data_IF_846577583995
#
_entry.id   IF_846577583995
#
_cell.length_a   1.000
_cell.length_b   1.000
_cell.length_c   1.000
_cell.angle_alpha   90.00
_cell.angle_beta   90.00
_cell.angle_gamma   90.00
#
_symmetry.space_group_name_H-M   'P 1'
#
loop_
_entity.id
_entity.type
_entity.pdbx_description
1 polymer ?
#
# COMPACT_ATOMS: atom_id res chain seq x y z
N UNK A 1 1.40 -34.21 -47.58
CA UNK A 1 0.92 -33.35 -47.18
C UNK A 1 2.55 -32.55 -47.39
N UNK A 2 2.31 -31.01 -47.94
CA UNK A 2 3.59 -30.29 -47.71
C UNK A 2 3.64 -29.62 -46.14
N UNK A 3 5.28 -29.28 -46.41
CA UNK A 3 6.13 -29.32 -44.78
C UNK A 3 4.93 -27.61 -44.60
N UNK A 4 4.35 -27.22 -45.54
CA UNK A 4 3.95 -25.43 -45.19
C UNK A 4 2.83 -25.74 -44.77
N UNK A 5 1.56 -26.75 -45.32
CA UNK A 5 0.23 -27.52 -44.57
C UNK A 5 0.51 -27.98 -42.98
N UNK A 6 1.43 -28.88 -42.97
CA UNK A 6 1.70 -29.18 -41.65
C UNK A 6 2.14 -28.06 -40.42
N UNK A 7 2.74 -26.93 -41.03
CA UNK A 7 3.16 -25.78 -40.01
C UNK A 7 2.15 -25.13 -39.75
N UNK A 8 0.83 -24.69 -40.76
CA UNK A 8 0.02 -23.89 -40.27
C UNK A 8 -1.33 -24.58 -39.50
N UNK A 9 -0.96 -25.98 -39.83
CA UNK A 9 -2.18 -27.00 -38.84
C UNK A 9 -1.56 -26.63 -37.14
N UNK A 10 0.11 -27.17 -37.27
CA UNK A 10 0.58 -26.89 -35.47
C UNK A 10 0.59 -25.86 -35.31
N UNK A 11 0.37 -24.26 -35.54
CA UNK A 11 0.28 -23.14 -35.74
C UNK A 11 -1.21 -22.82 -35.02
N UNK A 12 -2.17 -23.24 -35.64
CA UNK A 12 -3.87 -23.42 -35.36
C UNK A 12 -3.78 -24.35 -34.21
N UNK A 13 -3.48 -25.07 -34.08
CA UNK A 13 -3.24 -26.39 -32.78
C UNK A 13 -3.06 -25.19 -31.67
N UNK A 14 -1.50 -24.72 -31.79
CA UNK A 14 -0.70 -23.79 -30.79
C UNK A 14 -1.64 -22.68 -30.33
N UNK A 15 -2.20 -21.73 -31.42
CA UNK A 15 -3.01 -21.03 -31.00
C UNK A 15 -4.33 -21.28 -30.51
N UNK A 16 -5.32 -22.46 -30.91
CA UNK A 16 -6.10 -23.04 -29.67
C UNK A 16 -5.74 -23.69 -28.74
N UNK A 17 -4.70 -24.29 -28.05
CA UNK A 17 -4.09 -24.62 -27.02
C UNK A 17 -3.98 -23.29 -26.14
N UNK A 18 -2.89 -22.23 -26.68
CA UNK A 18 -3.19 -21.13 -25.79
C UNK A 18 -3.96 -20.13 -25.35
N UNK A 19 -5.26 -20.39 -26.17
CA UNK A 19 -6.56 -19.95 -26.34
C UNK A 19 -7.15 -20.57 -24.68
N UNK A 20 -7.43 -21.95 -24.72
CA UNK A 20 -7.98 -22.52 -23.82
C UNK A 20 -7.08 -22.70 -21.95
N UNK A 21 -5.58 -22.06 -22.25
CA UNK A 21 -4.61 -21.84 -21.09
C UNK A 21 -5.13 -20.41 -20.49
N UNK A 22 -5.35 -19.77 -21.43
CA UNK A 22 -5.68 -18.58 -21.31
C UNK A 22 -7.21 -18.56 -19.99
N UNK A 23 -7.92 -19.43 -20.99
CA UNK A 23 -9.31 -19.34 -20.16
C UNK A 23 -9.07 -19.60 -18.80
N UNK A 24 -8.50 -21.25 -18.40
CA UNK A 24 -8.16 -21.73 -17.76
C UNK A 24 -8.01 -20.72 -16.45
N UNK A 25 -6.56 -19.80 -16.70
CA UNK A 25 -5.82 -19.10 -16.30
C UNK A 25 -7.16 -17.82 -15.50
N UNK A 26 -7.87 -17.64 -16.69
CA UNK A 26 -8.85 -16.61 -16.10
C UNK A 26 -9.81 -16.69 -14.92
N UNK A 27 -10.24 -18.10 -15.28
CA UNK A 27 -11.35 -19.14 -14.53
C UNK A 27 -10.92 -19.46 -13.31
N UNK A 28 -9.24 -19.92 -13.04
CA UNK A 28 -8.84 -19.71 -11.73
C UNK A 28 -8.79 -18.47 -11.14
N UNK A 29 -7.93 -17.15 -11.26
CA UNK A 29 -8.71 -16.10 -11.33
C UNK A 29 -9.83 -15.53 -10.60
N UNK A 30 -10.67 -16.03 -11.40
CA UNK A 30 -12.14 -15.66 -11.44
C UNK A 30 -12.36 -16.42 -10.26
N UNK A 31 -12.29 -17.74 -9.68
CA UNK A 31 -12.41 -18.60 -8.35
C UNK A 31 -11.96 -18.10 -6.96
N UNK A 32 -11.21 -17.61 -7.66
CA UNK A 32 -9.86 -16.84 -6.09
C UNK A 32 -10.37 -15.58 -5.47
N UNK A 33 -11.39 -14.64 -6.64
CA UNK A 33 -11.82 -13.54 -6.32
C UNK A 33 -13.04 -14.23 -5.18
N UNK A 34 -13.30 -13.34 -4.73
CA UNK A 34 -14.56 -12.57 -3.84
C UNK A 34 -15.19 -11.26 -3.75
N UNK A 35 -16.26 -11.19 -3.48
CA UNK A 35 -17.05 -9.77 -3.61
C UNK A 35 -16.26 -8.78 -2.95
N UNK A 36 -16.49 -7.63 -3.57
CA UNK A 36 -15.63 -6.68 -2.56
C UNK A 36 -14.10 -6.73 -2.42
N UNK A 37 -13.64 -7.65 -2.72
CA UNK A 37 -11.97 -7.85 -2.52
C UNK A 37 -10.77 -6.51 -2.76
N UNK A 38 -11.20 -5.78 -3.55
CA UNK A 38 -10.36 -4.41 -3.88
C UNK A 38 -11.22 -3.05 -3.05
N UNK A 39 -12.52 -3.21 -2.67
CA UNK A 39 -13.80 -1.62 -2.17
C UNK A 39 -12.99 -1.23 -1.29
N UNK A 40 -12.37 -2.03 -0.12
CA UNK A 40 -12.23 -0.58 0.67
C UNK A 40 -10.60 0.07 0.48
N UNK A 41 -9.79 -0.26 -0.87
CA UNK A 41 -9.20 0.26 -1.41
C UNK A 41 -9.35 1.90 -1.96
N UNK A 42 -10.24 1.14 -3.05
CA UNK A 42 -11.23 1.55 -3.62
C UNK A 42 -11.92 3.38 -2.87
N UNK A 43 -12.45 2.45 -1.92
CA UNK A 43 -13.19 3.76 -0.72
C UNK A 43 -12.19 4.62 -0.64
N UNK A 44 -11.15 4.14 -0.58
CA UNK A 44 -10.02 5.04 0.96
C UNK A 44 -10.04 6.46 0.00
N UNK A 45 -9.40 7.63 0.97
CA UNK A 45 -9.69 9.00 0.20
C UNK A 45 -8.10 9.17 -0.51
N UNK A 46 -8.31 9.66 -1.77
CA UNK A 46 -7.08 10.03 -2.15
C UNK A 46 -6.78 11.11 -1.38
N UNK A 47 -5.20 11.19 -1.25
CA UNK A 47 -4.25 11.99 -0.54
C UNK A 47 -4.73 13.72 -1.50
N UNK A 48 -4.82 14.63 -0.39
CA UNK A 48 -4.76 15.82 -1.09
C UNK A 48 -3.50 15.81 -2.10
N UNK A 49 -3.76 16.76 -2.69
CA UNK A 49 -2.62 16.72 -4.28
C UNK A 49 -1.24 17.33 -3.52
N UNK A 50 -1.42 17.82 -2.71
CA UNK A 50 0.14 18.64 -1.59
C UNK A 50 0.54 18.01 -0.37
N UNK A 51 0.14 16.83 -0.14
CA UNK A 51 0.30 16.19 1.46
C UNK A 51 0.47 14.83 0.70
N UNK A 52 1.50 14.18 1.89
CA UNK A 52 2.09 12.95 1.59
C UNK A 52 3.80 13.02 0.69
N UNK A 53 3.39 14.38 -0.03
CA UNK A 53 4.68 14.17 -0.98
C UNK A 53 5.94 14.10 -0.98
N UNK A 54 6.27 14.52 0.31
CA UNK A 54 7.32 14.37 0.70
C UNK A 54 7.80 13.11 1.68
N UNK A 55 7.26 12.31 1.53
CA UNK A 55 7.80 10.74 1.86
C UNK A 55 8.87 10.22 1.12
N UNK A 56 8.51 10.50 -0.29
CA UNK A 56 8.76 10.42 -1.58
C UNK A 56 9.55 11.22 -2.23
N UNK A 57 9.49 11.95 -1.77
CA UNK A 57 10.32 13.28 -2.46
C UNK A 57 11.94 12.77 -2.33
N UNK A 58 12.76 13.51 -2.86
CA UNK A 58 14.28 13.33 -3.63
C UNK A 58 14.89 13.99 -2.78
N UNK A 59 16.03 13.43 -1.92
CA UNK A 59 16.49 14.61 -1.38
C UNK A 59 17.20 15.75 -1.97
N UNK A 60 17.29 15.92 -2.77
CA UNK A 60 18.28 16.75 -3.61
C UNK A 60 17.19 17.74 -4.47
N UNK A 61 15.85 17.57 -4.20
CA UNK A 61 15.18 18.60 -4.32
C UNK A 61 14.80 19.55 -2.95
N UNK A 62 15.13 19.39 -1.73
CA UNK A 62 15.46 19.96 -0.27
C UNK A 62 16.07 21.70 -0.23
N UNK A 63 16.48 21.62 -1.41
CA UNK A 63 17.48 23.59 -1.51
C UNK A 63 16.18 24.47 -1.73
N UNK A 64 15.49 24.11 -2.60
CA UNK A 64 14.48 25.17 -3.36
C UNK A 64 13.28 25.52 -2.81
N UNK A 65 12.71 24.31 -1.63
CA UNK A 65 11.40 24.72 -1.72
C UNK A 65 11.01 25.35 -0.35
N UNK A 66 12.03 25.71 0.59
CA UNK A 66 12.59 26.56 1.65
C UNK A 66 13.25 27.96 1.80
N UNK A 67 13.78 28.37 0.28
CA UNK A 67 14.57 28.82 0.46
C UNK A 67 14.39 30.44 0.45
N UNK A 68 12.99 30.63 1.08
CA UNK A 68 12.51 32.24 1.68
C UNK A 68 12.99 32.63 2.96
N UNK A 69 13.42 31.70 3.61
CA UNK A 69 13.37 32.45 5.15
C UNK A 69 14.95 32.39 5.41
N UNK A 70 15.75 33.90 5.51
CA UNK A 70 17.04 33.16 5.55
C UNK A 70 17.45 32.89 7.19
N UNK A 71 18.26 31.77 7.33
CA UNK A 71 18.43 31.35 8.91
C UNK A 71 19.43 32.08 8.97
N UNK A 72 19.43 32.63 10.45
CA UNK A 72 20.70 32.89 10.95
C UNK A 72 21.35 32.68 12.03
N UNK A 73 22.36 32.40 11.71
CA UNK A 73 23.63 32.09 12.37
C UNK A 73 23.92 30.06 12.15
N UNK A 74 25.02 30.39 11.84
CA UNK A 74 25.61 28.94 11.59
C UNK A 74 26.23 28.36 12.90
N UNK A 75 25.22 27.68 13.82
CA UNK A 75 25.79 27.40 14.95
C UNK A 75 25.87 25.75 15.28
N UNK A 76 26.83 25.12 15.87
CA UNK A 76 27.49 23.77 15.59
C UNK A 76 26.27 23.03 15.87
N UNK A 77 25.79 21.96 14.18
CA UNK A 77 25.06 20.90 14.60
C UNK A 77 24.71 20.13 15.64
N UNK A 78 25.89 20.24 16.50
CA UNK A 78 25.82 18.68 17.51
C UNK A 78 24.99 18.88 18.61
N UNK A 79 24.21 20.10 18.84
CA UNK A 79 23.89 20.07 20.38
C UNK A 79 22.49 20.99 19.81
N UNK A 80 22.12 21.22 18.92
CA UNK A 80 20.46 21.54 18.04
C UNK A 80 19.37 20.37 18.51
N UNK A 81 18.17 20.61 19.71
CA UNK A 81 17.46 20.03 18.99
C UNK A 81 17.30 19.88 17.88
N UNK A 82 16.35 18.05 17.42
CA UNK A 82 16.34 18.49 16.26
C UNK A 82 14.90 18.72 15.13
N UNK A 83 14.86 20.09 14.62
CA UNK A 83 13.58 20.67 14.01
C UNK A 83 12.77 19.50 13.28
N UNK A 84 11.38 19.59 13.14
CA UNK A 84 10.23 19.02 12.58
C UNK A 84 10.76 18.86 10.76
N UNK A 85 12.11 19.33 10.39
CA UNK A 85 12.61 19.28 9.30
C UNK A 85 13.34 17.99 9.30
N UNK A 86 14.32 18.22 10.48
CA UNK A 86 15.17 16.88 10.50
C UNK A 86 14.87 15.37 10.95
N UNK A 87 13.57 15.52 11.17
CA UNK A 87 12.92 14.49 11.84
C UNK A 87 12.20 13.79 10.55
N UNK A 88 11.62 14.73 9.50
CA UNK A 88 11.18 14.48 8.52
C UNK A 88 12.11 13.59 7.42
N UNK A 89 12.96 14.34 6.99
CA UNK A 89 14.44 13.76 6.20
C UNK A 89 14.85 12.44 6.94
N UNK A 90 15.11 12.72 7.80
CA UNK A 90 15.36 10.98 8.23
C UNK A 90 14.52 10.38 8.20
N UNK A 91 12.81 10.36 8.46
CA UNK A 91 12.16 9.45 8.37
C UNK A 91 11.70 8.94 6.66
N UNK A 92 11.89 9.93 6.11
CA UNK A 92 11.89 9.96 4.63
C UNK A 92 12.87 9.17 3.89
N UNK A 93 13.98 9.37 4.53
CA UNK A 93 15.64 8.57 4.16
C UNK A 93 14.92 6.94 4.70
N UNK A 94 14.75 6.98 5.88
CA UNK A 94 14.81 5.76 6.16
C UNK A 94 13.85 4.56 5.33
N UNK A 95 12.90 5.39 4.98
CA UNK A 95 11.32 4.57 4.26
C UNK A 95 12.12 4.38 2.71
N UNK A 96 12.81 5.96 2.17
CA UNK A 96 12.77 5.47 0.42
C UNK A 96 14.54 4.42 0.72
N UNK A 97 15.08 4.56 1.73
CA UNK A 97 15.93 3.54 1.67
C UNK A 97 15.71 1.96 1.92
N UNK A 98 14.61 1.95 2.51
CA UNK A 98 14.08 0.70 2.40
C UNK A 98 13.37 0.35 1.63
N UNK A 99 12.55 1.31 0.87
CA UNK A 99 12.22 0.72 -0.75
C UNK A 99 13.20 0.16 -1.66
N UNK A 100 14.28 1.01 -1.37
CA UNK A 100 15.61 1.16 -2.77
C UNK A 100 16.29 -0.35 -2.20
N UNK A 101 16.66 -0.38 -1.00
CA UNK A 101 17.88 -1.54 -0.78
C UNK A 101 17.07 -2.31 0.91
N UNK A 102 16.24 -1.87 1.43
CA UNK A 102 16.21 -2.51 2.65
C UNK A 102 15.22 -4.03 2.54
N UNK A 103 14.74 -4.88 3.48
CA UNK A 103 13.64 -6.26 3.44
C UNK A 103 13.14 -6.17 4.66
N UNK A 104 12.13 -7.28 4.51
CA UNK A 104 11.49 -7.49 5.74
C UNK A 104 10.13 -6.04 5.82
N UNK A 105 9.71 -6.00 7.06
CA UNK A 105 8.57 -5.15 7.36
C UNK A 105 8.89 -4.03 7.74
N UNK A 106 8.16 -2.96 6.83
CA UNK A 106 8.25 -1.63 7.47
C UNK A 106 6.78 -1.41 7.92
N UNK A 107 6.69 -0.56 9.37
CA UNK A 107 5.70 -0.14 10.16
C UNK A 107 5.53 0.85 9.81
N UNK A 108 4.17 1.65 9.41
CA UNK A 108 3.41 2.92 9.33
C UNK A 108 2.39 2.91 10.38
N UNK A 109 2.71 3.52 11.78
CA UNK A 109 1.20 2.96 12.51
C UNK A 109 1.08 5.02 13.31
N UNK A 110 -0.71 5.25 13.52
CA UNK A 110 -1.03 6.48 13.56
C UNK A 110 -2.20 6.30 14.68
N UNK A 111 -2.67 7.33 15.20
CA UNK A 111 -4.00 7.73 15.38
C UNK A 111 -5.10 6.99 14.52
N UNK A 112 -6.17 6.83 14.74
CA UNK A 112 -7.68 6.68 13.90
C UNK A 112 -7.76 8.24 13.15
N UNK A 113 -8.22 8.07 11.85
CA UNK A 113 -8.35 9.53 11.41
C UNK A 113 -6.85 10.10 10.98
N UNK A 114 -5.64 9.62 10.76
CA UNK A 114 -4.41 10.54 10.40
C UNK A 114 -4.25 10.89 9.43
N UNK A 115 -5.12 9.44 8.42
CA UNK A 115 -4.24 9.11 7.30
C UNK A 115 -3.85 8.05 6.43
N UNK A 116 -3.88 7.53 7.58
CA UNK A 116 -2.67 6.24 7.33
C UNK A 116 -3.28 5.33 5.88
N UNK A 117 -4.83 4.94 5.80
CA UNK A 117 -4.84 4.30 4.20
C UNK A 117 -5.10 5.41 3.33
N UNK A 118 -5.19 6.67 3.90
CA UNK A 118 -4.75 7.53 2.37
C UNK A 118 -3.28 7.60 1.88
N UNK A 119 -2.35 7.35 2.95
CA UNK A 119 -1.25 7.52 2.58
C UNK A 119 -0.53 6.02 2.10
N UNK A 120 -0.96 5.16 2.26
CA UNK A 120 -1.15 3.89 2.31
C UNK A 120 -1.11 3.70 0.25
N UNK A 121 -2.72 4.45 0.25
CA UNK A 121 -3.00 4.91 -1.05
C UNK A 121 -1.85 5.61 -2.18
N UNK A 122 -1.56 6.08 -1.36
CA UNK A 122 -0.85 7.48 -2.48
C UNK A 122 0.92 6.67 -2.53
N UNK A 123 1.30 5.80 -1.54
CA UNK A 123 2.41 4.83 -1.94
C UNK A 123 2.14 3.72 -2.75
N UNK A 124 0.80 3.15 -2.99
CA UNK A 124 0.69 2.13 -3.71
C UNK A 124 0.83 2.81 -5.41
N UNK A 125 -0.06 3.95 -4.97
CA UNK A 125 -0.21 4.68 -6.41
C UNK A 125 0.96 5.65 -7.28
N UNK A 126 2.36 5.65 -6.04
CA UNK A 126 3.42 6.74 -6.74
C UNK A 126 4.13 5.82 -7.19
N UNK A 127 4.61 6.57 -8.44
CA UNK A 127 5.58 5.90 -9.26
C UNK A 127 6.68 6.19 -8.90
N UNK A 128 7.07 7.12 -7.83
CA UNK A 128 8.44 7.12 -7.85
C UNK A 128 8.41 6.05 -6.54
N UNK A 129 7.80 5.45 -5.81
CA UNK A 129 8.10 4.22 -4.99
C UNK A 129 8.26 3.08 -6.00
N UNK A 130 7.49 3.09 -7.17
CA UNK A 130 7.94 2.13 -7.90
C UNK A 130 9.08 2.01 -8.86
N UNK A 131 9.60 3.12 -8.71
CA UNK A 131 11.00 3.36 -9.64
C UNK A 131 12.16 2.91 -8.34
N UNK A 132 11.73 3.20 -6.62
CA UNK A 132 12.40 2.94 -5.84
C UNK A 132 12.69 1.22 -5.26
N UNK A 133 11.25 0.26 -5.80
CA UNK A 133 11.16 -0.56 -5.73
C UNK A 133 11.38 -1.76 -7.00
N UNK A 134 11.35 -0.72 -8.38
CA UNK A 134 12.37 -1.59 -9.29
C UNK A 134 13.84 -1.24 -8.90
N UNK A 135 14.82 -0.28 -8.75
CA UNK A 135 15.92 -0.68 -8.11
C UNK A 135 16.58 -1.68 -6.99
N UNK A 136 15.43 -1.81 -6.20
CA UNK A 136 15.32 -3.14 -5.16
C UNK A 136 15.33 -4.46 -5.99
N UNK A 137 14.37 -4.52 -6.96
CA UNK A 137 14.03 -5.72 -7.42
C UNK A 137 15.21 -6.48 -8.57
N UNK A 138 16.08 -5.20 -8.96
CA UNK A 138 16.95 -5.44 -9.87
C UNK A 138 16.24 -5.79 -11.83
N UNK A 139 17.24 -7.16 -12.05
CA UNK A 139 16.70 -7.81 -13.12
C UNK A 139 15.39 -8.52 -12.79
N UNK A 140 14.57 -8.64 -11.80
CA UNK A 140 13.96 -9.24 -11.80
C UNK A 140 12.72 -8.74 -11.36
N UNK A 141 11.17 -8.83 -12.12
CA UNK A 141 9.93 -8.52 -12.80
C UNK A 141 9.40 -7.86 -11.25
N UNK A 142 9.19 -7.21 -10.83
CA UNK A 142 8.03 -6.08 -9.61
C UNK A 142 7.09 -6.63 -9.86
N UNK A 143 6.33 -7.23 -8.96
CA UNK A 143 4.96 -7.57 -8.29
C UNK A 143 4.31 -7.02 -7.07
N UNK A 144 3.35 -6.16 -7.23
CA UNK A 144 3.03 -5.33 -6.22
C UNK A 144 1.68 -5.80 -5.91
N UNK A 145 1.67 -6.29 -4.46
CA UNK A 145 0.38 -6.72 -4.35
C UNK A 145 -0.26 -6.10 -3.21
N UNK A 146 -1.63 -5.93 -2.83
CA UNK A 146 -2.40 -5.55 -1.42
C UNK A 146 -3.44 -5.51 -1.22
N UNK A 147 -3.94 -5.41 0.37
CA UNK A 147 -4.91 -5.87 0.63
C UNK A 147 -5.06 -4.46 2.31
N UNK A 148 -6.50 -4.16 1.64
CA UNK A 148 -6.72 -3.03 2.74
C UNK A 148 -8.02 -3.79 3.67
N UNK A 149 -7.37 -4.12 4.86
CA UNK A 149 -8.55 -4.74 5.97
C UNK A 149 -9.44 -3.44 6.47
N UNK A 150 -10.91 -3.95 6.54
CA UNK A 150 -11.70 -3.68 7.31
C UNK A 150 -13.18 -3.95 7.35
N UNK A 151 -13.17 -3.69 9.07
CA UNK A 151 -14.34 -3.91 10.26
C UNK A 151 -15.78 -4.31 9.69
N UNK A 152 -15.88 -3.46 8.54
CA UNK A 152 -17.24 -3.13 8.76
C UNK A 152 -18.33 -3.63 7.26
N UNK A 153 -17.60 -4.48 6.77
CA UNK A 153 -18.19 -5.48 5.46
C UNK A 153 -18.02 -6.59 5.76
N UNK A 154 -17.45 -7.55 4.94
CA UNK A 154 -17.69 -8.58 4.84
C UNK A 154 -16.65 -9.63 6.16
N UNK A 155 -16.72 -10.87 6.02
CA UNK A 155 -15.68 -11.45 6.87
C UNK A 155 -14.66 -11.45 5.83
N UNK A 156 -14.57 -11.47 4.36
CA UNK A 156 -13.54 -11.52 3.82
C UNK A 156 -12.42 -10.79 3.91
N UNK A 157 -12.97 -8.98 4.24
CA UNK A 157 -12.56 -8.32 4.04
C UNK A 157 -11.74 -7.84 5.37
N UNK A 158 -11.69 -8.66 6.88
CA UNK A 158 -11.23 -8.58 7.63
C UNK A 158 -10.51 -10.15 8.24
N UNK A 159 -10.35 -11.11 7.36
CA UNK A 159 -9.81 -12.14 7.63
C UNK A 159 -8.61 -12.82 6.77
N UNK A 160 -7.80 -13.53 7.87
CA UNK A 160 -6.54 -14.21 6.97
C UNK A 160 -6.71 -14.48 6.04
N UNK A 161 -7.89 -15.39 5.49
CA UNK A 161 -8.25 -16.12 4.07
C UNK A 161 -8.60 -14.98 3.08
N UNK A 162 -8.79 -13.67 3.21
CA UNK A 162 -9.23 -13.18 1.98
C UNK A 162 -8.34 -12.03 2.17
N UNK A 163 -7.19 -11.93 3.02
CA UNK A 163 -6.05 -11.05 2.54
C UNK A 163 -5.16 -12.65 1.78
N UNK A 164 -5.17 -13.73 1.95
CA UNK A 164 -4.61 -14.76 1.35
C UNK A 164 -5.21 -14.95 -0.30
N UNK A 165 -6.01 -14.72 -0.22
CA UNK A 165 -6.80 -14.85 -1.59
C UNK A 165 -6.62 -13.36 -2.76
N UNK A 166 -6.69 -12.23 -1.69
CA UNK A 166 -6.35 -10.82 -2.61
C UNK A 166 -4.97 -11.03 -2.52
N UNK A 167 -4.21 -11.39 -1.86
CA UNK A 167 -2.75 -11.85 -2.67
C UNK A 167 -2.59 -12.89 -3.86
N UNK A 168 -2.92 -13.60 -3.33
CA UNK A 168 -2.96 -14.79 -4.40
C UNK A 168 -3.28 -13.93 -6.03
N UNK A 169 -4.56 -13.26 -5.79
CA UNK A 169 -4.94 -12.43 -7.15
C UNK A 169 -4.30 -11.61 -7.27
N UNK A 170 -3.69 -10.92 -6.95
CA UNK A 170 -2.84 -9.60 -7.38
C UNK A 170 -1.91 -10.63 -8.28
N UNK A 171 -0.80 -11.09 -7.62
CA UNK A 171 -0.03 -12.02 -7.82
C UNK A 171 -0.13 -12.36 -9.16
N UNK A 172 -0.75 -13.42 -9.17
CA UNK A 172 -1.32 -14.51 -10.56
C UNK A 172 -1.94 -13.62 -11.34
N UNK A 173 -2.02 -12.74 -11.04
CA UNK A 173 -3.04 -11.62 -12.24
C UNK A 173 -2.01 -11.07 -13.08
N UNK A 174 -0.52 -10.53 -12.39
CA UNK A 174 0.50 -10.30 -13.03
C UNK A 174 1.92 -11.24 -13.51
N UNK A 175 1.88 -12.41 -12.94
CA UNK A 175 2.45 -13.85 -13.30
C UNK A 175 1.74 -14.80 -13.37
N UNK A 176 0.58 -14.28 -14.11
CA UNK A 176 -0.44 -15.52 -14.96
C UNK A 176 0.48 -17.23 -15.18
N UNK A 177 1.52 -16.91 -16.11
CA UNK A 177 2.37 -18.40 -15.45
C UNK A 177 2.47 -19.44 -14.41
N UNK A 178 2.74 -18.74 -13.42
CA UNK A 178 2.16 -19.04 -12.36
C UNK A 178 1.22 -20.30 -11.48
N UNK A 179 0.24 -19.87 -12.31
CA UNK A 179 -1.12 -20.49 -11.94
C UNK A 179 -0.96 -21.81 -11.68
N UNK A 180 0.15 -22.38 -12.70
CA UNK A 180 -0.34 -23.78 -13.23
C UNK A 180 0.41 -24.81 -11.73
N UNK A 181 1.32 -23.95 -11.19
CA UNK A 181 1.78 -24.20 -10.52
C UNK A 181 1.91 -24.35 -8.85
N UNK A 182 0.95 -23.09 -8.96
CA UNK A 182 -0.01 -22.47 -7.92
C UNK A 182 -1.00 -23.59 -7.53
N UNK A 183 -1.94 -23.72 -8.44
CA UNK A 183 -3.11 -24.48 -8.94
C UNK A 183 -3.05 -25.59 -9.51
N UNK A 184 -2.17 -26.61 -9.21
CA UNK A 184 -1.95 -28.11 -10.38
C UNK A 184 -3.06 -28.66 -9.89
N UNK A 185 -4.13 -29.00 -8.98
CA UNK A 185 -5.44 -29.68 -9.28
C UNK A 185 -6.69 -29.46 -9.91
N UNK A 186 -6.62 -27.79 -9.52
CA UNK A 186 -7.69 -26.86 -10.52
C UNK A 186 -7.41 -27.01 -12.00
N UNK A 187 -5.98 -26.88 -12.45
CA UNK A 187 -5.26 -26.32 -13.65
C UNK A 187 -5.51 -27.80 -14.14
N UNK A 188 -5.64 -29.24 -13.86
CA UNK A 188 -5.09 -30.50 -14.09
C UNK A 188 -6.68 -30.27 -14.34
N UNK A 189 -7.74 -30.40 -13.65
CA UNK A 189 -9.27 -30.22 -14.02
C UNK A 189 -9.62 -29.46 -15.01
N UNK A 190 -9.50 -28.02 -14.61
CA UNK A 190 -9.74 -27.67 -16.52
C UNK A 190 -9.33 -27.85 -17.50
N UNK A 191 -7.89 -28.32 -17.80
CA UNK A 191 -7.46 -28.49 -18.90
C UNK A 191 -7.75 -30.07 -19.63
N UNK A 192 -8.40 -30.75 -18.32
CA UNK A 192 -9.36 -32.43 -18.81
C UNK A 192 -10.61 -32.19 -19.47
N UNK A 193 -11.55 -30.98 -18.88
CA UNK A 193 -12.78 -30.91 -19.65
C UNK A 193 -12.58 -30.28 -21.02
N UNK A 194 -13.64 -30.41 -21.83
CA UNK A 194 -13.81 -29.71 -23.09
C UNK A 194 -13.86 -28.42 -23.08
N UNK A 195 -13.40 -27.57 -24.31
CA UNK A 195 -13.20 -26.37 -24.32
C UNK A 195 -14.31 -25.50 -24.06
N UNK A 196 -15.42 -25.82 -24.39
CA UNK A 196 -16.55 -25.40 -24.13
C UNK A 196 -17.73 -25.57 -23.24
N UNK A 197 -17.20 -26.34 -21.98
CA UNK A 197 -17.38 -26.97 -20.66
C UNK A 197 -16.13 -26.36 -19.50
N UNK A 198 -15.65 -25.59 -19.56
CA UNK A 198 -14.39 -25.21 -18.98
C UNK A 198 -15.30 -24.00 -17.96
N UNK A 199 -15.88 -24.61 -16.87
CA UNK A 199 -16.13 -23.51 -15.89
C UNK A 199 -15.61 -22.99 -14.91
N UNK A 200 -15.39 -21.54 -14.34
CA UNK A 200 -15.30 -21.61 -12.82
C UNK A 200 -15.08 -22.52 -11.97
N UNK A 201 -13.76 -22.83 -11.23
CA UNK A 201 -13.63 -23.60 -10.34
C UNK A 201 -14.23 -23.07 -9.06
N UNK A 202 -14.94 -24.04 -8.59
CA UNK A 202 -15.13 -23.74 -6.63
C UNK A 202 -13.89 -23.76 -5.57
N UNK A 203 -13.19 -22.46 -5.28
CA UNK A 203 -12.13 -22.52 -5.18
C UNK A 203 -12.26 -22.28 -3.13
N UNK A 204 -12.14 -23.05 -2.45
CA UNK A 204 -12.19 -23.16 -1.14
C UNK A 204 -11.03 -22.24 0.17
N UNK A 205 -11.18 -22.22 0.33
CA UNK A 205 -10.44 -21.35 1.64
C UNK A 205 -8.94 -22.50 2.00
N UNK A 206 -9.27 -23.71 1.98
CA UNK A 206 -8.46 -24.25 2.21
C UNK A 206 -7.67 -24.63 0.68
N UNK A 207 -8.36 -24.89 -0.55
CA UNK A 207 -7.33 -24.27 -1.34
C UNK A 207 -6.50 -23.62 -1.45
N UNK A 208 -7.08 -22.59 -1.59
CA UNK A 208 -6.03 -21.14 -1.50
C UNK A 208 -5.27 -21.21 -0.81
N UNK A 209 -5.37 -21.44 1.06
CA UNK A 209 -4.12 -21.48 1.62
C UNK A 209 -3.08 -22.47 1.45
N UNK A 210 -3.18 -24.09 0.84
CA UNK A 210 -2.40 -24.89 0.35
C UNK A 210 -1.90 -24.02 -1.38
N UNK A 211 -2.71 -23.51 -2.34
CA UNK A 211 -2.01 -22.48 -3.30
C UNK A 211 -1.22 -21.76 -3.06
N UNK A 212 -1.51 -20.67 -1.29
CA UNK A 212 -0.08 -20.05 -1.41
C UNK A 212 0.86 -19.99 -0.43
N UNK A 213 0.94 -21.60 0.31
CA UNK A 213 1.77 -22.26 0.67
C UNK A 213 2.21 -22.53 -0.61
N UNK A 214 2.13 -23.21 -1.60
CA UNK A 214 2.41 -23.67 -3.13
C UNK A 214 3.64 -22.38 -3.97
N UNK A 215 2.94 -21.03 -3.71
CA UNK A 215 3.43 -20.03 -4.23
C UNK A 215 4.57 -19.65 -3.63
N UNK A 216 4.45 -19.55 -2.13
CA UNK A 216 5.86 -19.75 -1.32
C UNK A 216 6.83 -20.86 -1.19
N UNK A 217 6.56 -21.95 -1.27
CA UNK A 217 7.50 -22.99 -1.17
C UNK A 217 8.71 -23.26 -1.88
N UNK A 218 9.60 -23.32 -1.70
CA UNK A 218 10.81 -23.37 -2.05
C UNK A 218 11.18 -24.20 -3.50
N UNK A 219 9.87 -25.07 -3.74
CA UNK A 219 9.87 -25.68 -4.74
C UNK A 219 9.90 -25.41 -6.36
N UNK A 220 9.45 -24.28 -5.84
CA UNK A 220 8.68 -22.90 -6.88
C UNK A 220 9.84 -22.34 -7.17
N UNK A 221 11.50 -22.67 -7.08
CA UNK A 221 12.92 -21.89 -6.68
C UNK A 221 12.75 -21.12 -8.38
N UNK A 222 11.77 -20.91 -9.48
CA UNK A 222 11.82 -19.95 -10.35
C UNK A 222 10.71 -18.32 -9.83
N UNK A 223 9.93 -18.35 -8.91
CA UNK A 223 9.35 -17.44 -8.66
C UNK A 223 10.32 -16.07 -7.95
N UNK A 224 10.50 -16.53 -6.83
CA UNK A 224 11.91 -15.35 -6.33
C UNK A 224 13.33 -15.47 -7.09
N UNK A 225 13.09 -16.15 -8.02
CA UNK A 225 14.80 -16.04 -9.28
C UNK A 225 14.11 -15.16 -9.88
N UNK A 226 12.85 -15.11 -10.76
CA UNK A 226 12.43 -13.98 -11.43
C UNK A 226 10.94 -12.90 -10.90
N UNK A 227 11.20 -12.95 -9.61
CA UNK A 227 9.94 -12.14 -9.42
C UNK A 227 10.77 -11.75 -8.07
N UNK A 228 10.36 -10.00 -7.97
CA UNK A 228 10.33 -9.00 -6.57
C UNK A 228 8.53 -9.13 -5.59
N UNK A 229 8.35 -9.13 -4.94
CA UNK A 229 6.90 -9.09 -4.77
C UNK A 229 6.99 -8.50 -2.98
N UNK A 230 6.53 -6.91 -2.97
CA UNK A 230 5.87 -6.07 -2.77
C UNK A 230 4.52 -5.90 -2.15
N UNK A 231 4.32 -6.27 -0.84
CA UNK A 231 3.16 -5.98 -0.34
C UNK A 231 2.80 -5.27 0.64
N UNK A 232 1.52 -4.67 0.69
CA UNK A 232 1.05 -3.40 1.63
C UNK A 232 -0.08 -3.88 1.66
N UNK A 233 -0.08 -3.88 3.33
CA UNK A 233 -1.25 -4.27 3.83
C UNK A 233 -1.77 -2.94 5.15
N UNK A 234 -2.78 -2.84 4.27
CA UNK A 234 -3.67 -1.75 5.72
C UNK A 234 -4.37 -1.76 6.53
N UNK A 235 -4.45 -1.36 7.86
CA UNK A 235 -5.62 -1.53 8.60
C UNK A 235 -5.25 -3.10 9.38
N UNK A 236 -4.15 -3.30 10.05
CA UNK A 236 -3.45 -4.85 11.20
C UNK A 236 -4.76 -5.05 12.03
N UNK A 237 -5.14 -3.41 12.57
CA UNK A 237 -5.89 -3.35 13.55
C UNK A 237 -7.40 -3.49 13.44
N UNK A 238 -7.64 -4.15 11.92
CA UNK A 238 -9.26 -4.48 11.60
C UNK A 238 -8.94 -5.63 11.52
N UNK A 239 -8.31 -6.74 11.92
CA UNK A 239 -8.12 -7.87 11.32
C UNK A 239 -9.46 -8.91 12.75
N UNK A 240 -9.60 -10.13 12.29
CA UNK A 240 -10.77 -10.35 13.21
C UNK A 240 -10.00 -11.67 12.74
N UNK A 241 -9.31 -12.45 13.37
CA UNK A 241 -8.73 -14.08 13.86
C UNK A 241 -9.34 -14.82 15.39
N UNK A 242 -9.18 -16.33 14.90
CA UNK A 242 -9.87 -17.26 16.00
C UNK A 242 -8.76 -16.65 16.90
N UNK A 243 -7.01 -16.65 16.76
CA UNK A 243 -5.79 -16.38 17.47
C UNK A 243 -5.79 -15.01 17.78
N UNK A 244 -6.61 -14.11 17.58
CA UNK A 244 -6.26 -12.56 17.39
C UNK A 244 -5.05 -12.06 16.45
N UNK A 245 -4.59 -11.18 16.93
CA UNK A 245 -3.93 -10.33 15.64
C UNK A 245 -2.50 -11.43 15.69
N UNK A 246 -1.68 -12.20 17.02
CA UNK A 246 -0.95 -12.99 16.71
C UNK A 246 -1.09 -13.41 15.49
N UNK A 247 -1.90 -14.34 15.44
CA UNK A 247 -2.23 -15.14 13.88
C UNK A 247 -1.35 -14.46 12.68
N UNK A 248 -1.96 -12.91 12.69
CA UNK A 248 -1.75 -12.63 11.49
C UNK A 248 -0.46 -11.37 11.15
N UNK A 249 0.09 -11.62 12.63
CA UNK A 249 1.68 -11.04 12.54
C UNK A 249 2.35 -11.88 12.65
N UNK A 250 2.18 -13.36 13.00
CA UNK A 250 3.12 -14.41 12.69
C UNK A 250 3.07 -14.95 11.20
N UNK A 251 1.89 -14.66 10.81
CA UNK A 251 1.94 -15.62 9.31
C UNK A 251 2.88 -13.93 8.43
N UNK A 252 2.74 -12.97 8.72
CA UNK A 252 3.48 -11.86 8.04
C UNK A 252 4.87 -11.36 8.26
N UNK A 253 5.20 -12.26 9.17
CA UNK A 253 6.80 -12.51 9.62
C UNK A 253 7.34 -13.69 9.05
N UNK A 254 6.54 -14.73 9.49
CA UNK A 254 7.18 -15.88 8.52
C UNK A 254 7.28 -15.42 7.02
N UNK A 255 6.21 -14.95 6.53
CA UNK A 255 6.38 -14.94 5.04
C UNK A 255 7.68 -13.38 4.42
N UNK A 256 7.75 -12.64 5.58
CA UNK A 256 8.37 -11.69 5.27
C UNK A 256 9.97 -12.48 5.36
N UNK A 257 10.17 -13.53 6.32
CA UNK A 257 11.51 -14.25 6.49
C UNK A 257 11.73 -15.60 5.05
N UNK A 258 10.78 -15.71 4.29
CA UNK A 258 11.25 -16.89 3.43
C UNK A 258 12.12 -16.43 2.62
N UNK A 259 12.27 -14.97 2.28
CA UNK A 259 13.06 -14.32 1.12
C UNK A 259 13.47 -12.83 1.39
N UNK A 260 14.79 -12.46 0.69
CA UNK A 260 15.22 -10.71 1.01
C UNK A 260 14.13 -10.60 -0.53
N UNK A 261 13.77 -11.02 -1.59
CA UNK A 261 12.61 -10.44 -2.49
C UNK A 261 10.92 -10.43 -2.19
N UNK A 262 10.80 -10.38 -0.97
CA UNK A 262 9.71 -10.24 -0.22
C UNK A 262 9.38 -9.09 0.45
N UNK A 263 8.69 -8.07 0.47
CA UNK A 263 8.57 -6.86 1.27
C UNK A 263 7.27 -6.59 1.48
N UNK A 264 6.99 -6.30 2.76
CA UNK A 264 5.61 -5.89 3.12
C UNK A 264 5.99 -4.89 4.15
N UNK A 265 4.97 -3.29 3.51
CA UNK A 265 4.61 -2.46 4.45
C UNK A 265 3.15 -2.55 4.85
N UNK A 266 3.05 -2.57 5.81
CA UNK A 266 2.17 -2.60 6.69
C UNK A 266 0.92 -1.13 7.34
N UNK A 267 0.74 -0.85 7.74
CA UNK A 267 -0.05 0.25 8.48
C UNK A 267 -1.41 -0.32 9.40
N UNK A 268 -0.97 0.29 10.88
CA UNK A 268 -1.84 0.02 11.41
C UNK A 268 -2.33 1.42 12.80
N UNK A 269 -2.80 0.83 13.84
CA UNK A 269 -2.95 1.98 14.68
C UNK A 269 -1.95 1.42 15.72
N UNK A 270 -1.31 1.80 16.87
CA UNK A 270 -0.36 1.16 17.61
C UNK A 270 -1.37 0.58 18.40
N UNK A 271 -0.36 -0.67 19.01
CA UNK A 271 -1.21 -2.28 18.96
C UNK A 271 0.32 -2.51 19.85
N UNK A 272 -0.18 -2.93 21.32
CA UNK A 272 1.02 -4.06 22.03
C UNK A 272 1.45 -5.00 21.12
N UNK A 273 0.58 -5.65 20.31
CA UNK A 273 0.60 -7.21 19.48
C UNK A 273 1.53 -6.85 18.36
N UNK A 274 1.85 -5.68 18.07
CA UNK A 274 2.75 -5.22 17.32
C UNK A 274 4.13 -5.25 17.57
N UNK A 275 4.55 -5.28 19.08
CA UNK A 275 5.89 -5.76 19.63
C UNK A 275 6.52 -6.69 19.06
N UNK A 276 5.93 -7.75 18.44
CA UNK A 276 6.82 -8.57 17.38
C UNK A 276 8.23 -7.70 16.17
N UNK A 277 7.09 -6.98 15.43
CA UNK A 277 7.63 -6.20 14.58
C UNK A 277 8.44 -5.29 14.79
N UNK A 278 8.11 -4.61 16.15
CA UNK A 278 9.09 -3.81 16.93
C UNK A 278 10.68 -4.26 17.72
N UNK A 279 10.86 -5.23 17.59
CA UNK A 279 11.91 -5.88 17.97
C UNK A 279 12.57 -6.02 16.81
N UNK A 280 11.68 -6.99 15.68
CA UNK A 280 12.71 -7.88 14.59
C UNK A 280 12.77 -6.49 13.61
N UNK A 281 12.36 -5.04 13.77
CA UNK A 281 12.34 -4.35 12.80
C UNK A 281 12.64 -2.87 13.54
N UNK A 282 13.46 -2.58 14.30
CA UNK A 282 13.52 -1.60 15.16
C UNK A 282 13.50 -0.21 14.44
N UNK A 283 14.11 0.00 13.43
CA UNK A 283 14.27 1.35 12.66
C UNK A 283 13.52 1.03 11.35
N UNK A 284 12.75 0.67 11.43
CA UNK A 284 11.84 0.45 10.02
C UNK A 284 10.27 0.58 10.14
N UNK A 285 10.02 1.95 10.99
CA UNK A 285 8.67 1.91 11.54
C UNK A 285 9.10 3.68 11.36
N UNK A 286 7.53 4.30 11.16
CA UNK A 286 7.08 5.83 11.18
C UNK A 286 5.72 6.05 12.22
N UNK A 287 5.78 7.02 12.67
CA UNK A 287 4.58 7.57 13.58
C UNK A 287 4.13 8.62 12.41
N UNK A 288 3.18 8.44 11.74
CA UNK A 288 2.36 9.12 10.63
C UNK A 288 2.06 10.50 11.09
N UNK A 289 1.37 10.62 13.03
CA UNK A 289 0.52 11.56 13.17
C UNK A 289 1.43 12.62 13.74
N UNK A 290 3.11 12.62 14.16
CA UNK A 290 3.75 13.54 14.23
C UNK A 290 4.66 13.89 12.87
N UNK A 291 3.99 13.81 11.57
CA UNK A 291 4.55 13.87 10.29
C UNK A 291 3.65 14.98 9.39
N UNK A 292 2.00 14.73 10.22
CA UNK A 292 1.06 15.22 9.51
C UNK A 292 0.78 16.76 9.39
N UNK A 293 1.19 17.11 10.50
CA UNK A 293 1.40 18.96 11.21
C UNK A 293 1.58 19.82 10.00
N UNK A 294 2.56 19.92 9.13
CA UNK A 294 2.76 20.99 7.96
C UNK A 294 1.62 20.24 7.05
N UNK A 295 1.40 19.60 6.82
CA UNK A 295 0.20 18.90 5.40
C UNK A 295 -1.12 19.57 6.11
N UNK A 296 -1.23 19.11 7.07
CA UNK A 296 -2.56 19.58 8.12
C UNK A 296 -2.89 20.95 7.86
N UNK A 297 -1.50 21.81 7.96
CA UNK A 297 -1.17 23.35 7.77
C UNK A 297 -1.93 23.73 6.67
N UNK A 298 -1.02 23.29 5.79
CA UNK A 298 -1.33 23.51 4.11
C UNK A 298 -2.66 23.07 3.22
N UNK A 299 -3.63 21.77 3.93
CA UNK A 299 -5.42 21.87 3.83
C UNK A 299 -5.88 22.96 4.46
N UNK A 300 -5.63 23.22 5.68
CA UNK A 300 -6.25 24.39 6.14
C UNK A 300 -5.94 25.83 5.50
N UNK A 301 -5.28 25.85 5.21
CA UNK A 301 -4.72 26.83 4.56
C UNK A 301 -5.44 27.10 3.44
N UNK A 302 -4.94 26.42 2.47
CA UNK A 302 -5.93 26.07 1.04
C UNK A 302 -7.39 26.50 1.01
N UNK A 303 -7.97 25.49 1.61
CA UNK A 303 -9.71 25.10 2.12
C UNK A 303 -9.68 26.38 2.86
N UNK A 304 -9.21 27.44 3.69
CA UNK A 304 -9.79 28.39 3.79
C UNK A 304 -9.62 29.42 2.84
N UNK A 305 -8.41 29.64 2.02
CA UNK A 305 -8.08 31.01 1.76
C UNK A 305 -8.85 30.80 -0.17
N UNK A 306 -9.70 29.63 0.19
CA UNK A 306 -10.32 29.41 -1.17
C UNK A 306 -12.04 30.17 -1.12
N UNK A 307 -12.30 30.01 0.32
CA UNK A 307 -13.29 30.27 0.56
C UNK A 307 -13.31 32.43 0.71
N UNK A 308 -14.13 33.31 -0.09
CA UNK A 308 -14.22 34.36 -0.40
C UNK A 308 -14.25 35.55 0.66
N UNK A 309 -14.88 35.26 1.71
CA UNK A 309 -14.76 36.04 3.17
C UNK A 309 -13.54 36.02 3.51
N UNK A 310 -13.06 34.73 3.78
CA UNK A 310 -11.90 34.26 4.41
C UNK A 310 -10.66 35.37 3.70
N UNK A 311 -10.61 34.71 2.26
CA UNK A 311 -10.15 35.90 1.38
C UNK A 311 -10.10 37.14 1.47
N UNK A 312 -10.75 37.69 1.73
CA UNK A 312 -11.27 39.15 1.90
C UNK A 312 -10.74 39.76 3.24
N UNK A 313 -10.94 38.86 4.24
CA UNK A 313 -10.42 39.27 5.74
C UNK A 313 -9.03 39.03 6.03
N UNK A 314 -8.90 38.52 5.18
CA UNK A 314 -6.89 38.42 5.22
C UNK A 314 -5.93 39.13 4.27
N UNK A 315 -6.59 39.51 3.07
CA UNK A 315 -6.42 41.16 1.97
C UNK A 315 -5.93 42.59 2.91
N UNK A 316 -7.38 42.51 3.94
CA UNK A 316 -7.61 43.19 4.83
C UNK A 316 -6.45 43.47 5.86
N UNK A 317 -5.61 42.21 6.08
CA UNK A 317 -4.88 42.43 6.90
C UNK A 317 -5.17 41.77 8.57
N UNK A 318 -6.06 41.14 8.75
CA UNK A 318 -6.69 40.57 9.80
C UNK A 318 -5.61 39.64 10.36
N UNK A 319 -4.69 39.70 11.79
CA UNK A 319 -3.84 38.47 12.19
C UNK A 319 -4.72 37.46 12.93
N UNK A 320 -6.16 37.54 12.99
CA UNK A 320 -6.77 36.58 13.19
C UNK A 320 -6.98 35.14 12.23
N UNK A 321 -6.67 35.47 10.92
CA UNK A 321 -7.10 34.09 10.17
C UNK A 321 -5.34 33.34 10.29
N UNK A 322 -4.34 34.32 10.67
CA UNK A 322 -3.00 33.14 11.09
C UNK A 322 -3.60 32.47 11.92
N UNK A 323 -4.01 33.12 13.40
CA UNK A 323 -4.29 32.49 14.84
C UNK A 323 -5.56 31.70 14.54
N UNK A 324 -6.31 31.52 13.30
CA UNK A 324 -7.28 30.85 12.90
C UNK A 324 -6.65 29.56 12.40
N UNK A 325 -6.45 29.33 11.76
CA UNK A 325 -5.18 28.57 11.12
C UNK A 325 -4.15 27.61 12.09
N UNK A 326 -3.42 28.53 12.76
CA UNK A 326 -2.58 27.86 14.11
C UNK A 326 -3.39 27.53 15.07
N UNK A 327 -4.91 28.07 15.07
CA UNK A 327 -5.39 26.93 16.13
C UNK A 327 -6.03 25.57 15.82
N UNK A 328 -6.86 25.74 14.86
CA UNK A 328 -6.83 24.48 13.68
C UNK A 328 -5.97 23.69 13.95
N UNK A 329 -4.79 23.78 13.20
CA UNK A 329 -3.72 23.31 13.16
C UNK A 329 -3.37 22.26 14.47
N UNK A 330 -3.03 23.55 15.38
CA UNK A 330 -2.79 22.82 16.91
C UNK A 330 -3.49 21.90 17.66
N UNK A 331 -5.13 21.87 16.69
CA UNK A 331 -6.19 21.19 17.56
C UNK A 331 -6.26 20.10 16.77
N UNK A 332 -5.94 20.02 15.59
CA UNK A 332 -6.17 18.77 15.30
C UNK A 332 -5.06 17.53 15.94
N UNK A 333 -4.06 17.56 16.36
CA UNK A 333 -2.73 16.97 16.68
C UNK A 333 -2.77 15.73 15.46
N UNK A 334 -2.69 16.23 14.30
CA UNK A 334 -1.69 15.08 13.42
C UNK A 334 -3.01 14.35 12.70
N UNK A 335 -4.38 14.71 13.26
CA UNK A 335 -5.67 14.10 12.83
C UNK A 335 -6.21 14.77 11.63
N UNK A 336 -6.27 14.18 10.91
CA UNK A 336 -6.89 14.58 9.35
C UNK A 336 -8.88 14.84 9.35
N UNK A 337 -9.01 13.82 10.21
CA UNK A 337 -10.73 13.58 9.66
C UNK A 337 -11.00 14.69 10.93
N UNK A 338 -10.56 15.33 11.57
CA UNK A 338 -11.09 16.48 12.77
C UNK A 338 -10.75 17.56 12.10
N UNK A 339 -9.82 17.87 10.72
CA UNK A 339 -9.41 19.06 10.30
C UNK A 339 -11.01 18.68 9.37
N UNK A 340 -11.32 17.69 8.52
CA UNK A 340 -12.04 18.01 7.32
C UNK A 340 -13.13 18.14 8.24
N UNK A 341 -13.63 17.76 9.47
CA UNK A 341 -15.00 18.41 10.34
C UNK A 341 -15.31 19.81 10.62
N UNK A 342 -14.07 20.26 11.26
CA UNK A 342 -13.85 21.54 11.55
C UNK A 342 -13.90 23.01 10.28
N UNK A 343 -13.19 22.32 9.42
CA UNK A 343 -13.22 23.27 8.07
C UNK A 343 -14.29 23.38 7.44
N UNK A 344 -15.62 22.23 7.75
CA UNK A 344 -16.66 22.33 7.14
C UNK A 344 -17.79 23.24 8.15
N UNK A 345 -17.48 22.88 9.27
CA UNK A 345 -18.15 24.37 10.45
C UNK A 345 -17.71 25.52 9.94
N UNK A 346 -16.29 25.95 9.70
CA UNK A 346 -16.04 27.10 9.81
C UNK A 346 -16.20 27.98 8.33
N UNK A 347 -16.30 26.88 7.40
CA UNK A 347 -16.65 27.16 6.15
C UNK A 347 -18.98 27.25 5.77
N UNK A 348 -19.05 27.05 6.83
CA UNK A 348 -20.59 27.41 6.69
C UNK A 348 -20.67 28.53 7.39
N UNK A 349 -20.08 28.81 8.82
CA UNK A 349 -20.06 29.69 9.50
C UNK A 349 -19.75 31.61 8.90
N UNK A 350 -18.75 31.11 7.85
CA UNK A 350 -18.11 32.09 6.90
C UNK A 350 -19.18 32.40 6.26
N UNK A 351 -20.05 31.57 5.75
CA UNK A 351 -21.34 31.76 4.53
C UNK A 351 -22.36 32.30 5.34
N UNK A 352 -22.52 31.81 6.26
CA UNK A 352 -23.82 32.63 7.02
C UNK A 352 -23.22 34.28 7.72
#
# INVERSE_FOLDING_TARGET
>A
MSSEVLSQLLHLLALSTNGIDRKCRDCILEGVSFPNMNKRYDDADTAHHATFTWILEDDAVDEEYYDTVPDPVKEDKEKRLPTERDIHGSIRHKFRSWLARGKGVYQIYAKPGAGKSTMMKFICNSDEAKKLLRLWSGDRTLITARFFFWKQESRMQRSLDGMIRSLLHAILSQAPELIEGVFPVQWRSLKSAPWHAILVPEISNADARIAFENLLSHANTKVFSAYSVCVFLDGLDEFEGKKGSAELINFIQNMALLSDHIKICVSSRLMNSLAPFDVAYPQQRMCLNTLTEADIRRVVRDTLNDHPRFREMRLEGNSACDDLIAAVVGKAEGVFLWVTLILKILCQGLTD
#
